data_IF_319773909477
#
_entry.id   IF_319773909477
#
_cell.length_a   1.000
_cell.length_b   1.000
_cell.length_c   1.000
_cell.angle_alpha   90.00
_cell.angle_beta   90.00
_cell.angle_gamma   90.00
#
_symmetry.space_group_name_H-M   'P 1'
#
loop_
_entity.id
_entity.type
_entity.pdbx_description
1 polymer ?
#
# COMPACT_ATOMS: atom_id res chain seq x y z
N UNK A 1 -0.56 8.12 19.68
CA UNK A 1 -0.84 9.26 18.95
C UNK A 1 -1.97 10.49 19.55
N UNK A 2 -2.34 11.30 19.16
CA UNK A 2 -3.39 12.14 20.29
C UNK A 2 -4.69 11.97 19.21
N UNK A 3 -5.76 11.38 19.82
CA UNK A 3 -7.06 11.42 19.14
C UNK A 3 -7.28 12.56 18.01
N UNK A 4 -6.85 13.38 18.49
CA UNK A 4 -6.93 14.98 16.93
C UNK A 4 -6.38 14.84 15.78
N UNK A 5 -5.13 14.21 15.98
CA UNK A 5 -4.60 13.76 14.92
C UNK A 5 -5.39 12.63 14.12
N UNK A 6 -5.61 11.53 14.97
CA UNK A 6 -6.07 10.69 14.12
C UNK A 6 -7.70 10.98 12.92
N UNK A 7 -8.36 11.82 13.87
CA UNK A 7 -9.56 12.39 13.07
C UNK A 7 -9.11 13.07 12.17
N UNK A 8 -8.10 14.37 12.17
CA UNK A 8 -7.48 14.59 11.12
C UNK A 8 -7.12 13.93 9.86
N UNK A 9 -6.29 13.09 10.17
CA UNK A 9 -5.97 12.01 9.17
C UNK A 9 -7.17 10.96 8.53
N UNK A 10 -8.17 10.87 9.36
CA UNK A 10 -9.68 10.36 8.99
C UNK A 10 -10.07 11.36 7.87
N UNK A 11 -10.39 12.61 8.36
CA UNK A 11 -11.31 13.90 7.80
C UNK A 11 -10.31 14.70 6.19
N UNK A 12 -8.89 14.65 6.28
CA UNK A 12 -8.02 14.61 5.36
C UNK A 12 -8.06 12.95 4.34
N UNK A 13 -7.72 12.49 4.80
CA UNK A 13 -7.86 11.18 3.86
C UNK A 13 -9.28 10.92 3.01
N UNK A 14 -10.61 10.94 4.24
CA UNK A 14 -11.35 10.83 3.12
C UNK A 14 -12.50 12.26 2.43
N UNK A 15 -11.76 13.31 3.02
CA UNK A 15 -12.08 14.23 2.05
C UNK A 15 -11.71 14.11 0.37
N UNK A 16 -10.20 13.73 0.40
CA UNK A 16 -9.26 13.38 -0.43
C UNK A 16 -9.85 12.48 -1.29
N UNK A 17 -10.57 11.20 -0.90
CA UNK A 17 -11.24 10.06 -1.87
C UNK A 17 -12.24 10.50 -2.14
N UNK A 18 -13.54 11.26 -1.30
CA UNK A 18 -14.73 11.84 -1.99
C UNK A 18 -14.00 12.88 -2.95
N UNK A 19 -13.01 13.81 -2.76
CA UNK A 19 -12.32 14.43 -4.15
C UNK A 19 -12.32 14.24 -5.65
N UNK A 20 -11.60 12.99 -5.36
CA UNK A 20 -10.89 12.18 -6.24
C UNK A 20 -12.12 11.50 -7.12
N UNK A 21 -13.44 11.01 -6.50
CA UNK A 21 -14.19 10.78 -6.84
C UNK A 21 -15.42 12.06 -7.99
N UNK A 22 -15.00 12.94 -7.48
CA UNK A 22 -15.53 13.95 -8.14
C UNK A 22 -14.73 14.38 -9.24
N UNK A 23 -13.52 14.51 -9.10
CA UNK A 23 -12.75 14.68 -10.40
C UNK A 23 -13.26 13.61 -11.51
N UNK A 24 -12.83 12.21 -11.06
CA UNK A 24 -13.53 11.39 -12.16
C UNK A 24 -14.85 11.60 -12.32
N UNK A 25 -15.45 11.88 -12.20
CA UNK A 25 -16.96 12.35 -12.65
C UNK A 25 -17.10 13.27 -13.92
N UNK A 26 -16.32 14.35 -13.21
CA UNK A 26 -15.80 15.33 -14.37
C UNK A 26 -15.00 15.19 -15.69
N UNK A 27 -14.13 14.07 -15.87
CA UNK A 27 -13.44 13.45 -16.68
C UNK A 27 -14.27 12.67 -17.85
N UNK A 28 -14.27 12.66 -18.78
CA UNK A 28 -15.30 11.82 -19.90
C UNK A 28 -14.60 10.19 -20.05
N UNK A 29 -14.02 9.88 -19.37
CA UNK A 29 -12.72 8.73 -19.63
C UNK A 29 -13.31 7.79 -18.42
N UNK A 30 -13.46 6.31 -19.09
CA UNK A 30 -14.19 5.51 -18.35
C UNK A 30 -13.18 5.16 -17.30
N UNK A 31 -12.00 4.49 -17.84
CA UNK A 31 -10.65 4.07 -16.56
C UNK A 31 -10.70 5.49 -15.87
N UNK A 32 -10.52 6.62 -15.96
CA UNK A 32 -10.23 7.86 -14.46
C UNK A 32 -11.11 7.41 -13.49
N UNK A 33 -12.12 6.87 -13.46
CA UNK A 33 -12.24 6.76 -12.41
C UNK A 33 -12.04 5.63 -11.35
N UNK A 34 -11.25 4.38 -11.83
CA UNK A 34 -10.53 3.08 -11.01
C UNK A 34 -8.72 3.97 -10.86
N UNK A 35 -8.35 4.87 -12.15
CA UNK A 35 -7.45 5.82 -11.27
C UNK A 35 -7.15 6.23 -9.90
N UNK A 36 -8.42 7.08 -10.05
CA UNK A 36 -8.62 8.09 -9.04
C UNK A 36 -9.24 7.09 -7.68
N UNK A 37 -9.58 6.23 -7.94
CA UNK A 37 -10.35 5.16 -6.26
C UNK A 37 -9.01 4.96 -6.10
N UNK A 38 -7.59 4.83 -6.58
CA UNK A 38 -6.14 4.30 -6.29
C UNK A 38 -5.77 4.92 -5.54
N UNK A 39 -6.26 6.66 -5.47
CA UNK A 39 -5.47 7.76 -4.89
C UNK A 39 -5.20 7.68 -3.74
N UNK A 40 -3.71 7.77 -3.83
CA UNK A 40 -2.78 7.12 -2.49
C UNK A 40 -3.08 8.10 -1.06
N UNK A 41 -4.19 8.90 -1.55
CA UNK A 41 -4.49 10.38 0.16
C UNK A 41 -3.87 10.27 1.11
N UNK A 42 -4.38 8.21 1.86
CA UNK A 42 -3.98 8.24 3.27
C UNK A 42 -2.43 8.24 3.62
N UNK A 43 -1.90 7.66 2.30
CA UNK A 43 -0.27 7.27 2.27
C UNK A 43 0.41 8.59 2.15
N UNK A 44 -0.21 10.04 1.34
CA UNK A 44 0.76 10.87 1.13
C UNK A 44 0.73 12.11 2.70
N UNK A 45 -0.66 11.68 3.45
CA UNK A 45 -1.01 12.52 4.67
C UNK A 45 -0.04 12.01 5.98
N UNK A 46 0.34 10.28 5.96
CA UNK A 46 0.73 9.67 6.51
C UNK A 46 2.50 10.30 6.46
N UNK A 47 2.43 10.18 5.25
CA UNK A 47 3.99 10.52 4.86
C UNK A 47 4.41 11.65 5.71
N UNK A 48 3.72 12.88 5.27
CA UNK A 48 3.30 14.39 5.94
C UNK A 48 3.54 14.26 7.21
N UNK A 49 3.01 13.75 7.97
CA UNK A 49 2.71 14.00 9.40
C UNK A 49 4.44 12.71 9.87
N UNK A 50 4.14 11.80 9.24
CA UNK A 50 6.13 11.18 9.60
C UNK A 50 6.84 11.76 9.56
N UNK A 51 7.34 12.75 8.50
CA UNK A 51 8.63 13.42 8.41
C UNK A 51 8.38 14.60 9.19
N UNK A 52 7.06 15.16 9.05
CA UNK A 52 7.37 16.35 10.42
C UNK A 52 7.44 16.02 11.84
N UNK A 53 6.50 15.09 12.39
CA UNK A 53 6.41 14.85 13.51
C UNK A 53 7.86 13.65 14.10
N UNK A 54 8.52 12.96 13.26
CA UNK A 54 9.74 11.92 13.67
C UNK A 54 10.76 11.68 12.51
N UNK A 55 10.63 12.46 11.67
CA UNK A 55 11.71 12.75 10.66
C UNK A 55 11.97 11.45 9.61
N UNK A 56 13.30 11.74 8.87
CA UNK A 56 13.35 10.53 7.50
C UNK A 56 12.75 9.28 8.06
N UNK A 57 13.40 8.91 9.55
CA UNK A 57 13.39 7.04 9.63
C UNK A 57 12.07 6.88 9.56
N UNK A 58 11.09 7.24 9.97
CA UNK A 58 9.85 6.55 10.42
C UNK A 58 9.16 7.10 9.06
N UNK A 59 9.87 8.26 8.35
CA UNK A 59 8.81 8.54 7.29
C UNK A 59 9.67 7.26 6.07
N UNK A 60 10.25 6.76 6.03
CA UNK A 60 11.10 6.13 5.44
C UNK A 60 10.21 4.72 5.74
N UNK A 61 10.04 4.34 7.02
CA UNK A 61 9.28 2.84 7.32
C UNK A 61 8.15 3.02 7.03
N UNK A 62 7.47 4.41 6.96
CA UNK A 62 6.07 4.15 6.42
C UNK A 62 5.81 3.68 4.74
N UNK A 63 7.04 4.59 3.95
CA UNK A 63 7.03 4.23 2.13
C UNK A 63 6.99 2.95 2.23
N UNK A 64 8.27 2.36 3.14
CA UNK A 64 8.34 0.45 2.96
C UNK A 64 7.43 -0.35 3.75
N UNK A 65 6.39 0.25 4.12
CA UNK A 65 5.53 -0.66 4.72
C UNK A 65 3.86 -0.30 3.21
N UNK A 66 3.78 0.84 2.71
CA UNK A 66 3.44 1.35 1.78
C UNK A 66 3.77 0.74 0.16
N UNK A 67 5.03 0.11 0.49
CA UNK A 67 5.08 -0.77 -1.03
C UNK A 67 4.39 -1.84 -0.72
N UNK A 68 4.58 -2.50 0.37
CA UNK A 68 4.19 -4.25 -0.01
C UNK A 68 2.39 -3.79 0.77
N UNK A 69 1.75 -2.77 0.79
CA UNK A 69 0.07 -2.80 1.09
C UNK A 69 -0.16 -2.47 -0.32
N UNK A 70 0.41 -1.36 -1.08
CA UNK A 70 0.16 -0.95 -2.29
C UNK A 70 0.30 -2.59 -3.72
N UNK A 71 1.71 -3.15 -3.28
CA UNK A 71 1.65 -4.52 -3.71
C UNK A 71 0.52 -5.53 -3.56
N UNK A 72 0.03 -5.39 -2.60
CA UNK A 72 -0.92 -6.15 -2.11
C UNK A 72 -2.14 -6.00 -3.13
N UNK A 73 -2.11 -4.66 -3.59
CA UNK A 73 -3.43 -4.34 -4.21
C UNK A 73 -3.51 -4.70 -5.50
N UNK A 74 -2.03 -4.58 -6.29
CA UNK A 74 -2.05 -5.00 -7.42
C UNK A 74 -2.87 -6.32 -7.46
N UNK A 75 -1.86 -6.95 -6.89
CA UNK A 75 -2.62 -8.84 -6.38
C UNK A 75 -4.41 -8.51 -6.54
N UNK A 76 -4.41 -8.07 -5.56
CA UNK A 76 -6.25 -7.60 -5.23
C UNK A 76 -6.62 -7.45 -6.63
N UNK A 77 -6.48 -6.34 -7.25
CA UNK A 77 -7.27 -5.71 -8.84
C UNK A 77 -6.74 -7.11 -9.42
N UNK A 78 -6.05 -7.81 -9.86
CA UNK A 78 -6.00 -8.73 -10.83
C UNK A 78 -7.09 -10.00 -10.42
N UNK A 79 -6.52 -10.74 -9.29
CA UNK A 79 -7.88 -11.57 -8.40
C UNK A 79 -9.18 -11.41 -8.75
N UNK A 80 -9.46 -10.07 -8.43
CA UNK A 80 -11.37 -9.11 -8.74
C UNK A 80 -11.39 -9.42 -9.77
N UNK A 81 -10.47 -9.02 -11.05
CA UNK A 81 -11.29 -8.62 -12.00
C UNK A 81 -11.36 -10.55 -12.80
N UNK A 82 -10.12 -11.10 -12.28
CA UNK A 82 -10.54 -12.43 -13.08
C UNK A 82 -11.47 -13.29 -12.38
N UNK A 83 -12.07 -12.83 -11.06
CA UNK A 83 -12.78 -13.66 -10.92
C UNK A 83 -14.62 -12.67 -11.35
N UNK A 84 -14.27 -11.80 -11.55
CA UNK A 84 -15.60 -10.89 -12.15
C UNK A 84 -15.58 -11.18 -13.33
N UNK A 85 -14.58 -11.75 -14.35
CA UNK A 85 -14.78 -11.69 -15.66
C UNK A 85 -15.43 -13.23 -15.93
N UNK A 86 -15.09 -14.12 -14.32
CA UNK A 86 -15.27 -15.59 -15.27
C UNK A 86 -16.67 -16.07 -14.59
N UNK A 87 -16.91 -15.15 -12.86
CA UNK A 87 -17.99 -16.01 -12.24
C UNK A 87 -19.26 -14.95 -12.42
N UNK A 88 -18.97 -13.51 -12.79
CA UNK A 88 -19.88 -11.98 -12.98
C UNK A 88 -20.93 -12.02 -11.21
N UNK A 89 -19.88 -12.57 -10.78
CA UNK A 89 -20.78 -12.40 -8.96
C UNK A 89 -19.62 -10.90 -8.19
N UNK A 90 -20.18 -9.83 -8.73
CA UNK A 90 -19.51 -9.27 -7.61
C UNK A 90 -19.38 -8.72 -6.13
N UNK A 91 -20.09 -9.69 -5.49
CA UNK A 91 -19.98 -9.35 -3.74
C UNK A 91 -18.87 -10.26 -3.63
N UNK A 92 -18.75 -11.65 -4.34
CA UNK A 92 -17.57 -12.61 -4.08
C UNK A 92 -16.60 -11.74 -4.32
N UNK A 93 -16.40 -11.52 -5.48
CA UNK A 93 -15.21 -10.99 -6.01
C UNK A 93 -14.28 -9.93 -4.98
N UNK A 94 -15.34 -9.27 -4.41
CA UNK A 94 -15.12 -8.33 -3.01
C UNK A 94 -14.14 -9.11 -2.18
N UNK A 95 -14.99 -9.81 -1.81
CA UNK A 95 -14.32 -11.01 -0.50
C UNK A 95 -12.99 -11.50 -0.44
N UNK A 96 -13.12 -12.36 -1.84
CA UNK A 96 -11.78 -12.71 -2.19
C UNK A 96 -10.47 -11.27 -2.69
N UNK A 97 -10.69 -10.43 -3.31
CA UNK A 97 -10.04 -9.80 -3.68
C UNK A 97 -9.29 -8.99 -1.87
N UNK A 98 -10.34 -8.98 -1.66
CA UNK A 98 -9.88 -8.08 0.13
C UNK A 98 -8.64 -9.57 1.60
N UNK A 99 -9.08 -10.03 0.82
CA UNK A 99 -8.86 -11.32 1.62
C UNK A 99 -7.40 -11.58 0.66
N UNK A 100 -7.20 -11.68 -0.47
CA UNK A 100 -6.07 -11.50 -1.78
C UNK A 100 -5.40 -10.26 -1.50
N UNK A 101 -5.24 -9.60 -1.38
CA UNK A 101 -4.86 -8.14 -0.34
C UNK A 101 -4.05 -8.11 0.76
N UNK A 102 -4.53 -9.04 1.80
CA UNK A 102 -4.65 -8.84 3.10
C UNK A 102 -3.05 -10.02 3.26
N UNK A 103 -3.17 -11.12 2.65
CA UNK A 103 -2.73 -12.51 2.50
C UNK A 103 -1.34 -12.39 1.37
N UNK A 104 -1.41 -11.52 0.14
CA UNK A 104 -0.30 -10.98 -0.39
C UNK A 104 0.77 -10.25 0.21
N UNK A 105 -0.08 -8.97 0.55
CA UNK A 105 1.14 -7.70 1.90
C UNK A 105 1.64 -8.93 2.80
N UNK A 106 1.03 -9.73 3.23
CA UNK A 106 2.09 -10.35 4.38
C UNK A 106 3.27 -10.92 3.78
N UNK A 107 2.90 -11.70 2.64
CA UNK A 107 3.63 -12.81 2.18
C UNK A 107 4.78 -11.86 1.82
N UNK A 108 4.72 -10.96 0.70
CA UNK A 108 5.38 -10.15 -0.11
C UNK A 108 6.54 -9.36 1.12
N UNK A 109 6.12 -8.86 1.85
CA UNK A 109 6.53 -8.49 3.59
C UNK A 109 7.65 -9.12 4.13
N UNK A 110 7.20 -10.63 4.50
CA UNK A 110 7.49 -11.93 5.20
C UNK A 110 9.07 -11.87 3.66
N UNK A 111 9.03 -12.25 2.78
CA UNK A 111 9.60 -12.75 1.62
C UNK A 111 10.84 -11.47 1.83
N UNK A 112 10.33 -10.27 1.33
CA UNK A 112 11.52 -9.27 1.66
C UNK A 112 12.51 -9.28 3.29
N UNK A 113 11.94 -9.45 4.03
CA UNK A 113 12.56 -9.63 5.25
C UNK A 113 13.36 -10.40 5.14
N UNK A 114 13.27 -11.99 4.53
CA UNK A 114 14.04 -12.81 4.69
C UNK A 114 15.13 -12.90 3.57
N UNK A 115 15.19 -12.12 2.80
CA UNK A 115 15.79 -12.02 1.60
C UNK A 115 16.86 -10.58 2.27
N UNK A 116 16.19 -9.64 3.09
CA UNK A 116 17.50 -8.52 3.50
C UNK A 116 18.53 -9.44 4.54
N UNK A 117 18.01 -10.42 5.40
CA UNK A 117 18.70 -11.00 6.25
C UNK A 117 19.89 -11.77 5.80
N UNK A 118 19.03 -12.36 4.70
CA UNK A 118 20.24 -13.59 3.95
C UNK A 118 21.14 -12.58 2.90
N UNK A 119 20.94 -11.45 2.40
CA UNK A 119 22.34 -10.45 1.68
C UNK A 119 23.12 -9.84 2.83
N UNK A 120 22.00 -9.65 4.38
CA UNK A 120 23.18 -8.74 5.25
C UNK A 120 24.17 -9.79 5.42
N UNK A 121 23.60 -11.11 5.99
CA UNK A 121 24.63 -12.68 6.65
C UNK A 121 25.73 -12.67 5.56
N UNK A 122 24.82 -12.77 4.13
CA UNK A 122 26.36 -12.92 2.86
C UNK A 122 27.27 -11.40 3.10
N UNK A 123 27.33 -10.55 3.43
CA UNK A 123 27.85 -9.47 3.19
C UNK A 123 29.02 -9.56 4.32
N UNK A 124 28.41 -9.95 5.32
CA UNK A 124 29.41 -10.19 7.09
C UNK A 124 30.13 -10.97 6.80
N UNK A 125 29.44 -12.28 6.36
CA UNK A 125 30.53 -13.20 5.95
C UNK A 125 32.14 -12.90 5.04
N UNK A 126 31.67 -12.47 3.63
CA UNK A 126 32.43 -11.81 2.71
C UNK A 126 33.31 -11.08 3.52
N UNK A 127 32.92 -10.16 3.88
CA UNK A 127 34.24 -9.31 5.04
C UNK A 127 34.95 -10.04 6.44
N UNK A 128 34.49 -10.71 6.58
CA UNK A 128 35.30 -11.29 7.73
C UNK A 128 36.42 -12.39 6.86
N UNK A 129 35.82 -13.41 5.57
CA UNK A 129 36.59 -13.68 5.19
C UNK A 129 37.89 -12.68 4.33
N UNK A 130 37.71 -11.46 3.97
CA UNK A 130 38.54 -10.77 2.99
C UNK A 130 39.75 -10.11 4.30
N UNK A 131 39.24 -10.31 4.91
CA UNK A 131 40.59 -9.27 6.50
C UNK A 131 41.44 -10.77 7.00
N UNK A 132 41.07 -12.06 7.04
CA UNK A 132 42.09 -13.04 7.51
C UNK A 132 42.67 -13.73 6.47
#
# INVERSE_FOLDING_TARGET
>A
MKPKVLMLKFLIGGSTVAFSYFVSCIIPWKDFGGIFATFPAVFLLSMVIAGFEFGDELASHVCRGAIFGMSGCLCSILVTWGMLSTTANWPLSIIVGFATWFISAVIISTIVAKVAVLVTHKSTAKHIAAHK
#
